data_IF_415369632949
#
_entry.id   IF_415369632949
#
_cell.length_a   1.000
_cell.length_b   1.000
_cell.length_c   1.000
_cell.angle_alpha   90.00
_cell.angle_beta   90.00
_cell.angle_gamma   90.00
#
_symmetry.space_group_name_H-M   'P 1'
#
loop_
_entity.id
_entity.type
_entity.pdbx_description
1 polymer ?
#
# COMPACT_ATOMS: atom_id res chain seq x y z
N UNK A 1 3.39 -4.89 -11.16
CA UNK A 1 3.70 -3.15 -11.02
C UNK A 1 4.85 -2.82 -10.98
N UNK A 2 4.89 -2.12 -11.41
CA UNK A 2 6.13 -1.13 -11.79
C UNK A 2 6.13 0.13 -11.05
N UNK A 3 7.18 0.78 -10.16
CA UNK A 3 7.61 2.11 -9.47
C UNK A 3 8.09 2.64 -10.38
N UNK A 4 7.51 4.04 -10.66
CA UNK A 4 9.05 4.74 -11.51
C UNK A 4 9.75 5.13 -11.01
N UNK A 5 9.91 5.78 -9.85
CA UNK A 5 10.99 6.23 -9.21
C UNK A 5 11.82 5.39 -8.77
N UNK A 6 11.85 4.05 -8.55
CA UNK A 6 12.72 3.09 -8.56
C UNK A 6 13.30 2.71 -10.37
N UNK A 7 13.13 3.35 -10.93
CA UNK A 7 13.49 2.90 -12.22
C UNK A 7 15.07 4.12 -12.76
N UNK A 8 15.67 3.28 -13.26
CA UNK A 8 16.82 4.21 -14.27
C UNK A 8 16.00 4.68 -15.48
N UNK A 9 17.05 5.90 -15.73
CA UNK A 9 16.41 6.54 -16.48
C UNK A 9 16.24 5.80 -18.06
N UNK A 10 17.19 4.49 -18.17
CA UNK A 10 17.36 4.07 -19.49
C UNK A 10 15.97 2.71 -19.21
N UNK A 11 15.88 2.35 -18.16
CA UNK A 11 14.33 1.40 -17.69
C UNK A 11 13.31 2.41 -17.56
N UNK A 12 13.30 3.81 -17.77
CA UNK A 12 12.21 4.84 -17.59
C UNK A 12 11.80 4.64 -19.09
N UNK A 13 12.59 4.76 -20.16
CA UNK A 13 12.74 4.91 -21.63
C UNK A 13 12.18 3.69 -21.83
N UNK A 14 12.70 2.39 -21.48
CA UNK A 14 11.64 1.08 -22.06
C UNK A 14 10.41 0.81 -21.81
N UNK A 15 10.38 1.81 -20.34
CA UNK A 15 8.69 1.75 -20.03
C UNK A 15 7.95 2.00 -20.93
N UNK A 16 8.41 3.42 -21.06
CA UNK A 16 7.53 4.39 -22.12
C UNK A 16 7.65 4.29 -23.52
N UNK A 17 8.71 3.24 -23.78
CA UNK A 17 7.72 2.24 -25.39
C UNK A 17 7.16 1.61 -25.25
N UNK A 18 7.18 0.87 -24.09
CA UNK A 18 6.22 -0.59 -23.87
C UNK A 18 4.72 -0.16 -24.02
N UNK A 19 4.21 1.24 -22.72
CA UNK A 19 3.49 1.64 -22.84
C UNK A 19 2.63 2.17 -24.31
N UNK A 20 3.58 2.84 -25.11
CA UNK A 20 3.11 3.10 -26.33
C UNK A 20 2.81 2.11 -27.11
N UNK A 21 3.68 0.96 -27.01
CA UNK A 21 3.50 0.00 -28.05
C UNK A 21 1.90 -1.03 -27.56
N UNK A 22 1.88 -1.31 -26.28
CA UNK A 22 0.58 -1.73 -25.49
C UNK A 22 -0.06 -1.21 -24.85
N UNK A 23 -0.71 0.29 -25.36
CA UNK A 23 -1.44 0.77 -23.83
C UNK A 23 -2.89 0.59 -23.25
N UNK A 24 -3.53 -0.27 -23.57
CA UNK A 24 -4.68 -0.94 -22.73
C UNK A 24 -3.83 -1.86 -22.24
N UNK A 25 -3.02 -2.22 -21.63
CA UNK A 25 -2.61 -3.34 -20.77
C UNK A 25 -1.89 -2.14 -19.68
N UNK A 26 -1.83 -1.31 -19.46
CA UNK A 26 -1.07 -0.17 -18.38
C UNK A 26 -2.06 0.69 -18.44
N UNK A 27 -2.38 0.81 -16.74
CA UNK A 27 -2.95 1.97 -16.10
C UNK A 27 -1.62 3.00 -15.18
N UNK A 28 -2.08 3.86 -14.93
CA UNK A 28 -0.73 4.97 -14.60
C UNK A 28 -1.72 5.45 -12.91
N UNK A 29 -1.15 5.26 -11.87
CA UNK A 29 -1.66 5.75 -10.14
C UNK A 29 -0.81 6.81 -9.67
N UNK A 30 -1.03 7.72 -9.54
CA UNK A 30 0.02 8.15 -8.34
C UNK A 30 0.40 7.29 -7.43
N UNK A 31 1.69 7.27 -6.74
CA UNK A 31 1.95 6.80 -5.57
C UNK A 31 1.77 7.67 -4.53
N UNK A 32 1.17 6.78 -3.42
CA UNK A 32 0.56 7.73 -2.11
C UNK A 32 1.29 7.35 -0.99
N UNK A 33 2.19 8.34 -0.71
CA UNK A 33 2.96 8.31 0.61
C UNK A 33 2.58 7.93 1.99
N UNK A 34 2.25 6.70 2.36
CA UNK A 34 2.04 5.93 3.20
C UNK A 34 2.52 6.10 4.90
N UNK A 35 1.81 6.89 5.90
CA UNK A 35 2.22 7.06 6.73
C UNK A 35 3.28 5.89 7.44
N UNK A 36 4.10 6.29 8.12
CA UNK A 36 5.14 5.25 9.34
C UNK A 36 3.84 5.26 10.32
N UNK A 37 3.92 4.01 10.99
CA UNK A 37 3.46 3.50 12.37
C UNK A 37 4.41 2.36 12.98
N UNK A 38 4.58 2.58 13.85
CA UNK A 38 5.62 1.86 15.23
C UNK A 38 5.19 0.67 14.97
N UNK A 39 5.60 -0.48 14.61
CA UNK A 39 5.46 -2.08 15.06
C UNK A 39 6.65 -2.49 16.21
N UNK A 40 6.54 -3.73 16.45
CA UNK A 40 7.36 -4.83 17.41
C UNK A 40 7.99 -5.46 16.22
N UNK A 41 9.36 -5.38 16.38
CA UNK A 41 10.09 -6.30 15.55
C UNK A 41 11.51 -7.00 16.29
N UNK A 42 10.74 -8.25 16.91
CA UNK A 42 11.68 -8.66 18.23
C UNK A 42 11.71 -7.95 19.52
N UNK A 43 12.49 -7.24 19.54
CA UNK A 43 12.56 -7.01 21.22
C UNK A 43 12.70 -4.85 20.74
N UNK A 44 12.32 -4.91 19.50
CA UNK A 44 12.38 -3.59 18.84
C UNK A 44 11.09 -2.88 18.29
N UNK A 45 11.24 -1.09 18.88
CA UNK A 45 9.88 -0.69 17.95
C UNK A 45 10.91 0.08 16.88
N UNK A 46 10.09 -0.06 15.75
CA UNK A 46 10.01 0.48 14.08
C UNK A 46 9.44 1.05 13.70
N UNK A 47 9.87 2.17 12.64
CA UNK A 47 9.07 2.38 11.75
C UNK A 47 8.66 1.75 10.79
N UNK A 48 7.46 1.62 10.14
CA UNK A 48 7.21 0.98 8.89
C UNK A 48 5.73 1.74 8.67
N UNK A 49 6.09 1.64 7.12
CA UNK A 49 4.50 2.25 5.98
C UNK A 49 3.38 1.28 6.75
N UNK A 50 2.66 2.05 6.30
CA UNK A 50 1.01 0.89 7.24
C UNK A 50 0.07 1.72 6.51
N UNK A 51 -1.27 1.25 5.91
CA UNK A 51 -2.34 1.24 5.34
C UNK A 51 -3.61 0.86 6.39
N UNK A 52 -4.44 1.29 6.19
CA UNK A 52 -6.22 1.15 6.51
C UNK A 52 -6.89 0.84 5.87
N UNK A 53 -7.13 -0.99 5.77
CA UNK A 53 -7.87 -1.31 4.88
C UNK A 53 -9.34 -1.27 5.67
N UNK A 54 -10.56 -0.41 4.91
CA UNK A 54 -11.78 -0.24 5.01
C UNK A 54 -12.60 -1.20 4.95
N UNK A 55 -13.92 -1.78 5.29
CA UNK A 55 -14.89 -2.32 4.11
C UNK A 55 -15.77 -2.15 4.85
N UNK A 56 -16.42 -1.70 3.27
CA UNK A 56 -17.94 -1.19 2.87
C UNK A 56 -18.80 -1.83 2.48
N UNK A 57 -20.22 -2.15 2.66
CA UNK A 57 -20.86 -3.05 2.23
C UNK A 57 -21.85 -2.37 1.34
N UNK A 58 -21.92 -2.11 0.23
CA UNK A 58 -23.37 -1.29 -0.58
C UNK A 58 -24.22 -2.36 -0.75
N UNK A 59 -26.01 -2.14 -0.68
CA UNK A 59 -26.84 -2.55 -0.96
C UNK A 59 -28.47 -1.84 -1.13
N UNK A 60 -28.71 -1.79 -0.39
CA UNK A 60 -30.08 -0.75 -0.29
C UNK A 60 -29.20 0.74 0.30
N UNK A 61 -28.51 0.57 1.30
CA UNK A 61 -27.81 1.42 1.90
C UNK A 61 -26.04 1.27 1.77
N UNK A 62 -25.47 2.12 2.10
CA UNK A 62 -23.93 1.94 1.74
C UNK A 62 -23.88 1.83 3.22
N UNK A 63 -23.00 0.85 4.27
CA UNK A 63 -22.04 0.50 5.47
C UNK A 63 -20.84 0.48 5.53
N UNK A 64 -20.13 1.05 6.34
CA UNK A 64 -18.97 0.95 6.80
C UNK A 64 -18.96 0.14 7.72
N UNK A 65 -17.95 -0.87 7.59
CA UNK A 65 -17.58 -1.55 9.27
C UNK A 65 -16.95 -0.85 10.24
N UNK A 66 -17.31 -1.11 11.19
CA UNK A 66 -17.32 -0.14 12.40
C UNK A 66 -15.18 -0.41 12.84
N UNK A 67 -14.85 -1.08 11.99
CA UNK A 67 -13.29 -1.48 11.98
C UNK A 67 -12.53 -1.60 10.47
N UNK A 68 -11.35 -2.10 10.64
CA UNK A 68 -10.75 -2.28 9.77
C UNK A 68 -9.27 -2.58 9.89
N UNK A 69 -8.54 -3.34 8.68
CA UNK A 69 -7.26 -4.20 8.43
C UNK A 69 -6.31 -3.16 8.76
N UNK A 70 -5.39 -2.65 9.66
CA UNK A 70 -4.02 -2.20 9.45
C UNK A 70 -3.56 -3.20 9.15
N UNK A 71 -2.51 -2.85 7.96
CA UNK A 71 -1.18 -3.18 7.52
C UNK A 71 -0.24 -2.30 7.05
N UNK A 72 0.67 -2.92 7.57
CA UNK A 72 2.20 -2.80 7.48
C UNK A 72 3.28 -3.51 6.71
N UNK A 73 4.41 -2.44 6.62
CA UNK A 73 5.30 -2.91 5.71
C UNK A 73 6.57 -4.06 6.37
N UNK A 74 7.01 -4.96 6.12
CA UNK A 74 8.12 -5.36 7.12
C UNK A 74 9.51 -4.80 6.67
N UNK A 75 9.71 -4.41 5.37
CA UNK A 75 10.86 -3.93 4.94
C UNK A 75 10.79 -2.19 4.84
N UNK A 76 11.79 -1.51 5.46
CA UNK A 76 11.75 -0.16 5.81
C UNK A 76 11.93 0.02 4.18
N UNK A 77 11.24 1.71 4.48
CA UNK A 77 10.84 2.46 2.84
C UNK A 77 10.26 1.56 1.60
N UNK A 78 9.57 0.45 2.05
CA UNK A 78 8.59 -0.43 1.07
C UNK A 78 7.50 0.34 0.97
N UNK A 79 6.83 0.49 -0.54
CA UNK A 79 5.53 1.16 -0.65
C UNK A 79 4.17 0.08 -0.76
N UNK A 80 4.74 -1.61 -0.21
CA UNK A 80 4.34 -2.38 -0.30
C UNK A 80 3.54 -2.94 1.00
N UNK A 81 2.75 -2.79 1.50
CA UNK A 81 2.15 -3.47 2.47
C UNK A 81 1.50 -4.36 3.06
N UNK A 82 0.71 -5.31 1.66
CA UNK A 82 0.16 -6.40 1.65
C UNK A 82 0.67 -7.67 1.88
N UNK A 83 0.05 -8.65 2.66
CA UNK A 83 0.74 -9.91 3.24
C UNK A 83 1.15 -11.02 2.40
N UNK A 84 0.53 -10.87 1.34
CA UNK A 84 1.41 -11.60 0.16
C UNK A 84 2.66 -11.48 -0.09
N UNK A 85 3.54 -9.74 0.65
CA UNK A 85 4.93 -9.71 -0.41
C UNK A 85 5.33 -9.53 1.28
N UNK A 86 5.01 -10.02 2.22
CA UNK A 86 6.08 -10.69 3.68
C UNK A 86 5.21 -9.39 4.49
N UNK A 87 4.02 -8.38 4.35
CA UNK A 87 3.54 -7.43 5.26
C UNK A 87 3.27 -8.03 6.04
N UNK A 88 2.97 -7.39 7.54
CA UNK A 88 1.71 -7.69 8.76
C UNK A 88 0.94 -6.83 8.51
N UNK A 89 0.24 -7.19 10.42
CA UNK A 89 -1.29 -6.56 10.38
C UNK A 89 -1.01 -6.23 11.88
N UNK A 90 -1.91 -5.36 12.17
CA UNK A 90 -1.80 -4.83 13.47
C UNK A 90 -3.32 -4.68 13.92
N UNK A 91 -3.93 -4.56 15.51
CA UNK A 91 -5.00 -4.43 15.46
C UNK A 91 -5.34 -3.13 15.40
N UNK A 92 -6.55 -3.02 14.94
CA UNK A 92 -7.36 -1.67 14.74
C UNK A 92 -8.07 -1.00 15.41
N UNK A 93 -8.12 -0.11 15.90
CA UNK A 93 -9.24 0.68 17.33
C UNK A 93 -9.57 1.70 16.75
N UNK A 94 -10.83 1.43 16.68
CA UNK A 94 -11.55 2.99 16.03
C UNK A 94 -12.15 3.71 17.67
N UNK A 95 -11.32 5.14 17.88
CA UNK A 95 -11.95 5.87 18.78
C UNK A 95 -13.16 7.05 18.44
N UNK A 96 -13.64 6.60 19.18
CA UNK A 96 -15.26 7.56 19.75
C UNK A 96 -14.99 8.66 20.35
N UNK A 97 -15.23 9.63 19.96
CA UNK A 97 -14.97 11.07 20.55
C UNK A 97 -16.22 11.15 21.45
#
# INVERSE_FOLDING_TARGET
MVFGSELTAEKLDDLRQLIVKYPRRWIAQEVVDFKDLEIIEGESLVWRKADLRAFVVTGKETKVWKSGLTRFSRTPDSFVVNSSQGGGFKDTWVMTE
#
